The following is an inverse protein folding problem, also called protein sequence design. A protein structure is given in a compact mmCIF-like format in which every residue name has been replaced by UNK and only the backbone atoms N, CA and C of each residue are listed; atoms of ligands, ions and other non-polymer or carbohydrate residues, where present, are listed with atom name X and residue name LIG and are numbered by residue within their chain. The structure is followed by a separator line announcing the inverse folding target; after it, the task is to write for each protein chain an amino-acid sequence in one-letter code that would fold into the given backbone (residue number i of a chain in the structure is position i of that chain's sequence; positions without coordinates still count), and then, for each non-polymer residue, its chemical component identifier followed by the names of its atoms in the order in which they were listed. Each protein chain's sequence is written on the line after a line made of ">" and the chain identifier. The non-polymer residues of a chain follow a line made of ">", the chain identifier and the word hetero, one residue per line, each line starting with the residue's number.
data_IF_688389600433
#
_entry.id   IF_688389600433
#
_cell.length_a   1.000
_cell.length_b   1.000
_cell.length_c   1.000
_cell.angle_alpha   90.00
_cell.angle_beta   90.00
_cell.angle_gamma   90.00
#
_symmetry.space_group_name_H-M   'P 1'
#
loop_
_entity.id
_entity.type
_entity.pdbx_description
1 polymer ?
#
# COMPACT_ATOMS: atom_id res chain seq x y z
N UNK A 1 -6.77 55.92 10.30
CA UNK A 1 -7.07 55.11 9.68
C UNK A 1 -6.51 53.87 9.14
N UNK A 2 -5.56 54.85 8.35
CA UNK A 2 -4.64 53.68 7.60
C UNK A 2 -3.66 52.84 8.41
N UNK A 3 -3.55 53.31 9.21
CA UNK A 3 -2.34 52.24 10.46
C UNK A 3 -3.05 51.53 10.88
N UNK A 4 -4.65 51.41 11.12
CA UNK A 4 -5.27 50.41 11.55
C UNK A 4 -5.57 49.10 10.80
N UNK A 5 -6.00 49.31 9.65
CA UNK A 5 -5.75 48.92 7.79
C UNK A 5 -4.68 47.92 8.10
N UNK A 6 -3.46 48.48 7.74
CA UNK A 6 -1.97 47.79 7.90
C UNK A 6 -2.02 46.62 9.41
N UNK A 7 -2.35 47.05 10.55
CA UNK A 7 -2.50 46.18 11.47
C UNK A 7 -2.98 45.00 11.24
N UNK A 8 -4.37 45.31 10.39
CA UNK A 8 -5.38 43.74 10.46
C UNK A 8 -4.75 43.24 9.19
N UNK A 9 -4.62 43.21 8.40
CA UNK A 9 -3.44 42.73 7.31
C UNK A 9 -2.44 41.99 7.69
N UNK A 10 -1.98 41.76 9.04
CA UNK A 10 -0.41 41.42 9.57
C UNK A 10 -1.10 40.42 9.80
N UNK A 11 -2.01 40.37 10.91
CA UNK A 11 -3.19 38.97 11.50
C UNK A 11 -3.48 38.27 10.86
N UNK A 12 -4.01 38.77 9.86
CA UNK A 12 -4.42 37.57 8.57
C UNK A 12 -3.39 36.63 7.98
N UNK A 13 -2.15 36.61 8.14
CA UNK A 13 -1.31 36.32 7.67
C UNK A 13 -0.43 35.45 8.57
N UNK A 14 -0.75 35.63 9.80
CA UNK A 14 -0.26 34.72 10.76
C UNK A 14 -1.63 33.81 11.10
N UNK A 15 -2.59 33.92 10.67
CA UNK A 15 -3.40 33.14 10.93
C UNK A 15 -3.76 31.56 9.95
N UNK A 16 -2.67 31.74 8.51
CA UNK A 16 -2.42 30.57 8.05
C UNK A 16 -1.70 29.13 8.79
N UNK A 17 -2.29 28.78 9.98
CA UNK A 17 -2.04 28.06 10.50
C UNK A 17 -2.39 26.67 10.06
N UNK A 18 -1.58 26.60 8.57
CA UNK A 18 -2.15 25.20 7.65
C UNK A 18 -1.88 23.93 8.60
N UNK A 19 -2.90 23.35 8.81
CA UNK A 19 -3.49 22.16 9.61
C UNK A 19 -1.95 21.19 8.71
N UNK A 20 -1.25 20.67 9.79
CA UNK A 20 -0.45 19.76 9.56
C UNK A 20 -1.63 18.57 9.58
N UNK A 21 -1.81 17.57 8.35
CA UNK A 21 -2.68 17.16 7.79
C UNK A 21 -1.79 15.44 8.86
N UNK A 22 -1.76 14.96 9.86
CA UNK A 22 -1.15 13.84 9.88
C UNK A 22 -1.43 13.34 8.79
N UNK A 23 0.11 12.80 7.85
CA UNK A 23 0.15 12.70 7.24
C UNK A 23 -0.17 10.91 7.18
N UNK A 24 -1.04 10.35 6.29
CA UNK A 24 -1.49 8.57 6.58
C UNK A 24 -0.01 8.09 5.99
N UNK A 25 0.14 7.74 7.38
CA UNK A 25 2.06 6.71 7.23
C UNK A 25 1.67 5.21 6.62
N UNK A 26 0.49 5.00 5.98
CA UNK A 26 0.53 4.44 5.00
C UNK A 26 0.88 4.85 3.62
N UNK A 27 1.13 5.85 3.32
CA UNK A 27 1.21 7.12 1.70
C UNK A 27 2.53 6.59 1.47
N UNK A 28 3.39 6.32 0.99
CA UNK A 28 4.76 6.37 0.08
C UNK A 28 4.45 4.89 -0.68
N UNK A 29 6.40 5.04 -1.16
CA UNK A 29 6.71 3.96 -2.03
C UNK A 29 7.24 2.82 -0.94
N UNK A 30 7.11 1.92 -1.19
CA UNK A 30 7.34 0.53 -0.36
C UNK A 30 8.24 -0.28 -1.36
N UNK A 31 9.35 -1.23 -0.69
CA UNK A 31 9.64 -2.10 -1.38
C UNK A 31 9.84 -3.37 -0.68
N UNK A 32 9.44 -4.39 -1.05
CA UNK A 32 9.14 -5.65 -0.23
C UNK A 32 10.42 -6.30 -0.16
N UNK A 33 10.45 -6.71 1.41
CA UNK A 33 12.13 -7.20 1.97
C UNK A 33 11.41 -8.56 2.18
N UNK A 34 9.74 -8.76 2.55
CA UNK A 34 9.39 -10.83 2.91
C UNK A 34 8.57 -10.52 2.29
N UNK A 35 7.97 -11.72 1.68
CA UNK A 35 6.68 -12.01 1.81
C UNK A 35 6.52 -13.77 1.75
N UNK A 36 5.81 -14.64 2.43
CA UNK A 36 5.56 -15.80 2.78
C UNK A 36 3.75 -15.99 2.33
N UNK A 37 3.69 -17.13 2.02
CA UNK A 37 1.82 -17.84 1.85
C UNK A 37 1.99 -19.17 2.18
N UNK A 38 1.23 -19.25 3.17
CA UNK A 38 0.85 -20.62 3.76
C UNK A 38 -0.71 -21.30 3.16
N UNK A 39 -0.33 -22.32 2.69
CA UNK A 39 -1.76 -22.92 1.71
C UNK A 39 -1.72 -24.37 1.89
N UNK A 40 -2.54 -25.17 2.61
CA UNK A 40 -2.69 -26.82 2.79
C UNK A 40 -1.48 -26.94 3.12
N UNK A 41 -1.05 -26.05 4.38
CA UNK A 41 0.35 -26.61 5.33
C UNK A 41 1.35 -26.50 4.45
N UNK A 42 1.17 -26.36 3.12
CA UNK A 42 2.79 -25.90 2.82
C UNK A 42 3.22 -23.92 3.04
N UNK A 43 4.20 -23.92 3.33
CA UNK A 43 4.61 -22.36 3.60
C UNK A 43 5.59 -22.37 2.07
N UNK A 44 5.33 -21.31 1.66
CA UNK A 44 6.49 -20.85 0.26
C UNK A 44 7.11 -19.63 0.74
N UNK A 45 7.86 -18.72 0.97
CA UNK A 45 9.25 -18.07 0.66
C UNK A 45 8.90 -17.43 -0.31
N UNK A 46 8.80 -16.79 -0.63
CA UNK A 46 9.28 -15.45 -2.09
C UNK A 46 10.55 -15.33 -1.96
N UNK A 47 11.79 -16.01 -3.15
CA UNK A 47 12.72 -15.55 -3.47
C UNK A 47 13.30 -13.89 -3.54
N UNK A 48 13.25 -12.96 -2.69
CA UNK A 48 13.72 -12.03 -3.27
C UNK A 48 14.59 -11.09 -4.18
N UNK A 49 15.98 -12.24 -3.96
CA UNK A 49 16.74 -12.12 -4.36
C UNK A 49 16.95 -12.57 -6.23
N UNK A 50 16.33 -12.78 -6.95
CA UNK A 50 15.91 -12.67 -7.99
C UNK A 50 14.60 -12.24 -8.47
N UNK A 51 13.52 -10.96 -7.52
CA UNK A 51 12.65 -10.66 -7.67
C UNK A 51 12.14 -9.25 -7.16
N UNK A 52 12.23 -8.58 -7.98
CA UNK A 52 11.66 -6.88 -7.01
C UNK A 52 10.36 -6.59 -6.90
N UNK A 53 9.93 -6.00 -5.96
CA UNK A 53 8.70 -5.36 -5.89
C UNK A 53 8.43 -4.90 -5.03
N UNK A 54 7.48 -3.63 -5.91
CA UNK A 54 7.29 -2.45 -5.25
C UNK A 54 6.01 -2.40 -4.90
N UNK A 55 5.47 -1.06 -4.18
CA UNK A 55 4.04 -0.87 -3.94
C UNK A 55 3.85 0.34 -3.90
N UNK A 56 3.16 0.90 -4.79
CA UNK A 56 3.10 2.72 -4.27
C UNK A 56 1.35 3.03 -3.78
N UNK A 57 1.15 3.98 -2.79
CA UNK A 57 0.12 4.04 -2.12
C UNK A 57 0.29 5.61 -2.18
N UNK A 58 -0.68 6.06 -2.44
CA UNK A 58 -1.27 7.41 -2.51
C UNK A 58 -2.69 7.43 -1.43
N UNK A 59 -3.54 8.85 -1.31
CA UNK A 59 -4.77 8.86 -0.27
C UNK A 59 -5.48 7.84 -0.66
N UNK A 60 -5.86 7.09 -1.78
CA UNK A 60 -6.90 6.58 -1.93
C UNK A 60 -6.36 5.44 -2.74
N UNK A 61 -5.62 5.19 -3.54
CA UNK A 61 -5.06 4.19 -4.47
C UNK A 61 -3.87 3.26 -3.93
N UNK A 62 -3.79 2.07 -4.75
CA UNK A 62 -2.67 2.02 -4.75
C UNK A 62 -2.02 0.89 -6.04
N UNK A 63 -0.48 1.19 -6.08
CA UNK A 63 -0.18 0.04 -7.84
C UNK A 63 0.69 -0.64 -7.07
N UNK A 64 1.27 -1.79 -7.69
CA UNK A 64 2.02 -3.09 -7.19
C UNK A 64 2.72 -3.06 -8.38
N UNK A 65 3.96 -3.20 -8.56
CA UNK A 65 4.72 -3.95 -9.84
C UNK A 65 5.96 -5.21 -9.31
N UNK A 66 5.98 -5.97 -10.01
CA UNK A 66 6.31 -7.16 -9.47
C UNK A 66 7.44 -7.51 -10.86
N UNK A 67 8.45 -7.56 -10.79
CA UNK A 67 9.78 -7.82 -11.87
C UNK A 67 10.59 -8.97 -11.65
N UNK A 68 11.15 -10.00 -12.15
CA UNK A 68 12.17 -11.11 -12.12
C UNK A 68 13.26 -10.52 -12.51
N UNK A 69 14.51 -10.42 -11.98
CA UNK A 69 15.56 -9.92 -12.53
C UNK A 69 16.45 -10.18 -13.43
N UNK A 70 16.11 -11.62 -13.63
CA UNK A 70 16.83 -12.38 -14.43
C UNK A 70 16.27 -12.95 -15.75
N UNK A 71 15.19 -12.49 -16.00
CA UNK A 71 13.73 -12.85 -17.05
C UNK A 71 13.29 -11.68 -18.06
N UNK A 72 13.08 -11.75 -19.31
CA UNK A 72 12.54 -10.30 -19.83
C UNK A 72 10.68 -10.32 -19.57
N UNK A 73 10.59 -11.84 -19.35
CA UNK A 73 8.71 -11.96 -19.57
C UNK A 73 8.17 -11.55 -18.26
N UNK A 74 9.21 -11.77 -17.36
CA UNK A 74 8.48 -11.89 -15.73
C UNK A 74 8.08 -10.79 -15.07
N UNK A 75 6.98 -9.69 -15.93
CA UNK A 75 6.77 -8.84 -15.42
C UNK A 75 5.23 -9.23 -14.65
N UNK A 76 4.84 -8.68 -13.48
CA UNK A 76 3.33 -8.58 -13.53
C UNK A 76 3.34 -7.20 -12.77
N UNK A 77 1.68 -6.30 -12.54
CA UNK A 77 1.13 -5.78 -11.88
C UNK A 77 0.32 -5.28 -11.86
N UNK A 78 0.00 -4.60 -10.65
CA UNK A 78 -1.55 -4.57 -10.32
C UNK A 78 -2.13 -3.07 -9.63
N UNK A 79 -3.26 -3.09 -9.37
CA UNK A 79 -3.79 -1.47 -8.60
C UNK A 79 -5.26 -1.30 -8.38
N UNK A 80 -5.79 -0.32 -8.24
CA UNK A 80 -7.16 -0.15 -7.22
C UNK A 80 -7.02 0.97 -6.23
N UNK A 81 -8.15 0.92 -5.36
CA UNK A 81 -8.23 1.59 -4.41
C UNK A 81 -8.15 1.17 -3.14
N UNK A 82 -8.17 1.77 -1.67
CA UNK A 82 -8.15 1.26 -0.64
C UNK A 82 -8.77 1.78 0.46
N UNK A 83 -9.45 0.97 0.96
CA UNK A 83 -10.18 1.70 2.59
C UNK A 83 -8.61 1.24 4.04
N UNK A 84 -8.73 2.37 4.80
CA UNK A 84 -8.17 1.97 6.07
C UNK A 84 -8.93 2.91 6.92
N UNK A 85 -9.35 1.62 8.07
CA UNK A 85 -9.57 2.02 9.14
C UNK A 85 -8.85 1.30 10.33
N UNK A 86 -8.51 2.04 11.03
CA UNK A 86 -7.46 1.32 12.03
C UNK A 86 -6.29 0.78 11.60
N UNK A 87 -5.66 -0.54 11.63
CA UNK A 87 -5.13 -1.54 10.89
C UNK A 87 -6.09 -2.02 9.97
N UNK A 88 -7.45 -2.40 9.63
CA UNK A 88 -8.11 -3.03 8.74
C UNK A 88 -7.85 -2.39 6.88
N UNK A 89 -6.94 -3.03 6.54
CA UNK A 89 -6.58 -2.24 5.00
C UNK A 89 -7.35 -3.19 4.52
N UNK A 90 -8.24 -2.56 3.68
CA UNK A 90 -8.64 -3.39 2.77
C UNK A 90 -8.39 -2.84 1.17
N UNK A 91 -7.85 -3.84 -0.16
CA UNK A 91 -7.38 -3.12 -1.23
C UNK A 91 -8.37 -3.80 -1.83
N UNK A 92 -9.46 -2.76 -3.13
CA UNK A 92 -10.05 -3.53 -4.10
C UNK A 92 -8.86 -3.27 -5.57
N UNK A 93 -9.23 -4.54 -5.84
CA UNK A 93 -7.96 -4.39 -7.31
C UNK A 93 -8.86 -4.37 -8.19
N UNK A 94 -8.59 -3.17 -9.25
CA UNK A 94 -9.13 -3.02 -10.09
C UNK A 94 -8.30 -3.25 -11.66
N UNK A 95 -7.45 -2.95 -11.22
CA UNK A 95 -6.02 -3.02 -12.72
C UNK A 95 -5.78 -4.69 -12.36
N UNK A 96 -5.46 -5.23 -12.99
CA UNK A 96 -4.79 -6.48 -13.45
C UNK A 96 -4.90 -7.47 -14.95
N UNK A 97 -3.89 -8.37 -14.93
CA UNK A 97 -3.94 -9.09 -16.16
C UNK A 97 -5.08 -10.45 -15.72
N UNK A 98 -5.14 -11.04 -14.73
CA UNK A 98 -5.74 -12.04 -14.23
C UNK A 98 -7.81 -11.58 -14.17
N UNK A 99 -8.07 -11.97 -15.07
CA UNK A 99 -9.61 -11.21 -14.99
C UNK A 99 -10.27 -11.50 -13.77
N UNK A 100 -10.04 -13.14 -13.22
CA UNK A 100 -10.71 -13.65 -12.14
C UNK A 100 -10.62 -12.32 -10.87
N UNK A 101 -9.35 -11.69 -10.48
CA UNK A 101 -8.97 -11.09 -9.26
C UNK A 101 -9.86 -9.61 -9.30
N UNK A 102 -10.04 -9.52 -10.86
CA UNK A 102 -11.15 -7.73 -10.91
C UNK A 102 -12.14 -7.53 -9.99
N UNK A 103 -11.66 -6.20 -9.17
CA UNK A 103 -12.90 -5.98 -8.18
C UNK A 103 -12.86 -6.88 -7.08
N UNK A 104 -12.14 -7.91 -6.78
CA UNK A 104 -11.68 -8.24 -5.86
C UNK A 104 -11.43 -7.80 -4.55
N UNK A 105 -12.33 -7.94 -3.29
CA UNK A 105 -11.51 -6.86 -2.26
C UNK A 105 -10.62 -8.11 -0.96
N UNK A 106 -9.56 -7.91 -1.13
CA UNK A 106 -8.30 -8.24 -0.58
C UNK A 106 -8.54 -7.73 0.86
N UNK A 107 -8.65 -8.40 2.14
CA UNK A 107 -9.31 -7.61 3.46
C UNK A 107 -7.66 -7.94 3.89
N UNK A 108 -6.91 -7.12 4.55
CA UNK A 108 -5.51 -7.08 5.40
C UNK A 108 -5.67 -6.68 6.44
N UNK A 109 -4.91 -7.07 7.97
CA UNK A 109 -4.36 -6.11 8.66
C UNK A 109 -2.99 -5.16 8.52
N UNK A 110 -2.79 -4.53 8.72
CA UNK A 110 -1.52 -3.57 8.68
C UNK A 110 -0.75 -3.13 10.14
N UNK A 111 0.53 -3.29 10.52
CA UNK A 111 1.25 -2.70 11.57
C UNK A 111 2.38 -2.02 10.83
N UNK A 112 2.83 -0.98 11.79
CA UNK A 112 3.52 -0.56 11.08
C UNK A 112 4.92 -0.58 12.90
N UNK A 113 6.52 -0.60 12.03
CA UNK A 113 7.75 -1.07 13.04
C UNK A 113 8.67 0.21 12.64
N UNK A 114 8.41 1.49 13.29
CA UNK A 114 9.59 1.82 12.19
C UNK A 114 9.15 2.46 10.73
N UNK A 115 10.18 2.16 9.88
CA UNK A 115 9.80 2.20 8.48
C UNK A 115 8.99 0.74 7.47
N UNK A 116 8.77 0.04 8.51
CA UNK A 116 8.56 -1.11 8.04
C UNK A 116 6.64 -1.43 7.65
N UNK A 117 6.43 -1.34 6.78
CA UNK A 117 5.07 -1.95 6.76
C UNK A 117 4.88 -3.52 6.95
N UNK A 118 4.40 -3.72 7.75
CA UNK A 118 3.78 -5.39 7.92
C UNK A 118 2.04 -5.78 7.50
N UNK A 119 1.59 -6.40 6.51
CA UNK A 119 0.72 -6.76 5.95
C UNK A 119 0.53 -7.91 5.80
N UNK A 120 -0.47 -8.50 6.41
CA UNK A 120 -1.28 -10.25 6.76
C UNK A 120 -2.58 -10.31 6.35
N UNK A 121 -2.95 -11.09 5.83
CA UNK A 121 -4.14 -11.41 5.74
C UNK A 121 -4.13 -13.06 5.26
N UNK A 122 -6.00 -13.44 5.04
CA UNK A 122 -6.39 -14.02 3.97
C UNK A 122 -7.13 -14.17 3.00
N UNK A 123 -6.15 -14.71 1.34
CA UNK A 123 -6.60 -14.41 0.43
C UNK A 123 -7.55 -15.36 0.22
N UNK A 124 -8.97 -15.29 -0.03
CA UNK A 124 -9.87 -16.42 -0.61
C UNK A 124 -10.88 -15.54 -1.36
N UNK A 125 -10.35 -16.51 -2.60
CA UNK A 125 -11.37 -16.15 -4.22
C UNK A 125 -11.06 -17.33 -4.65
N UNK A 126 -12.66 -17.17 -4.81
CA UNK A 126 -13.78 -18.56 -4.50
C UNK A 126 -13.37 -18.78 -6.53
N UNK A 127 -13.27 -17.47 -7.35
CA UNK A 127 -13.09 -17.89 -8.83
C UNK A 127 -11.41 -18.27 -9.22
N UNK A 128 -10.55 -17.84 -8.60
CA UNK A 128 -9.43 -18.59 -8.70
C UNK A 128 -9.19 -19.68 -8.05
N UNK A 129 -9.80 -20.28 -7.18
CA UNK A 129 -9.54 -21.56 -6.24
C UNK A 129 -8.37 -21.07 -5.42
N UNK A 130 -8.26 -19.88 -4.71
CA UNK A 130 -7.61 -19.19 -3.90
C UNK A 130 -8.00 -19.33 -2.56
N UNK A 131 -6.89 -19.99 -1.83
CA UNK A 131 -7.21 -19.91 -0.17
C UNK A 131 -6.13 -20.47 0.32
N UNK A 132 -5.12 -18.97 1.08
CA UNK A 132 -4.16 -18.74 1.69
C UNK A 132 -4.06 -17.81 2.32
N UNK A 133 -2.71 -18.13 3.27
CA UNK A 133 -2.70 -17.34 4.61
C UNK A 133 -1.36 -15.90 3.58
N UNK A 134 -1.41 -15.10 3.45
CA UNK A 134 -0.01 -14.39 3.49
C UNK A 134 0.32 -13.35 4.33
N UNK A 135 1.66 -13.25 4.44
CA UNK A 135 2.30 -12.09 5.24
C UNK A 135 3.02 -11.74 4.61
N UNK A 136 3.37 -10.31 4.19
CA UNK A 136 4.54 -9.47 3.55
C UNK A 136 4.50 -7.86 4.28
N UNK A 137 6.23 -8.14 4.45
CA UNK A 137 7.06 -7.18 4.89
C UNK A 137 7.52 -6.25 3.56
N UNK A 138 7.41 -4.81 4.12
CA UNK A 138 8.04 -3.77 3.45
C UNK A 138 8.65 -2.82 3.96
N UNK A 139 9.72 -2.11 3.20
CA UNK A 139 10.73 -1.15 4.01
C UNK A 139 10.26 0.25 3.25
N UNK A 140 10.12 1.17 3.64
CA UNK A 140 9.54 2.85 3.42
C UNK A 140 10.53 3.58 2.45
N UNK A 141 10.23 3.59 1.24
CA UNK A 141 11.70 4.16 0.22
C UNK A 141 11.17 5.77 -0.14
N UNK A 142 10.03 6.19 0.16
CA UNK A 142 9.87 7.81 -0.52
C UNK A 142 8.73 7.91 -0.04
#
# INVERSE_FOLDING_TARGET
>A
MIKVFVFALLICLLASCGKRQSKNPLVGTWKMVYAETLENDSLAIKDLTKAEFVKIINENHFAFFNQQTDSENSFYGGGGTYTLNGNNYSETLSYISVKNLRGHVFPFQIEFSGDTLIQSGIEKVEKANINRKIIEKYIKIH
#
